data_IF_526602925354
#
_entry.id   IF_526602925354
#
_cell.length_a   1.000
_cell.length_b   1.000
_cell.length_c   1.000
_cell.angle_alpha   90.00
_cell.angle_beta   90.00
_cell.angle_gamma   90.00
#
_symmetry.space_group_name_H-M   'P 1'
#
loop_
_entity.id
_entity.type
_entity.pdbx_description
1 polymer ?
#
# COMPACT_ATOMS: atom_id res chain seq x y z
N UNK A 1 7.34 23.08 -25.05
CA UNK A 1 7.51 22.62 -23.59
C UNK A 1 7.11 20.91 -23.04
N UNK A 2 7.98 19.89 -22.90
CA UNK A 2 7.87 18.67 -23.09
C UNK A 2 6.84 18.22 -22.10
N UNK A 3 5.56 17.96 -22.04
CA UNK A 3 4.81 17.61 -20.89
C UNK A 3 5.49 16.92 -20.04
N UNK A 4 5.50 17.16 -18.84
CA UNK A 4 5.67 15.37 -17.64
C UNK A 4 5.11 14.94 -17.81
N UNK A 5 5.62 13.59 -18.32
CA UNK A 5 4.58 12.26 -18.44
C UNK A 5 4.40 11.91 -17.34
N UNK A 6 3.00 11.90 -16.47
CA UNK A 6 2.86 11.30 -15.62
C UNK A 6 2.75 9.73 -15.73
N UNK A 7 3.11 9.22 -15.01
CA UNK A 7 3.41 7.49 -14.71
C UNK A 7 1.83 7.19 -13.84
N UNK A 8 1.41 5.75 -14.51
CA UNK A 8 0.33 4.75 -13.33
C UNK A 8 1.41 3.92 -12.38
N UNK A 9 1.23 4.55 -11.44
CA UNK A 9 2.01 3.60 -10.73
C UNK A 9 1.07 2.96 -9.71
N UNK A 10 1.50 1.28 -9.45
CA UNK A 10 1.01 0.95 -8.58
C UNK A 10 1.43 0.60 -7.19
N UNK A 11 0.91 0.42 -6.20
CA UNK A 11 1.14 -0.05 -4.59
C UNK A 11 0.47 -1.46 -4.16
N UNK A 12 0.86 -2.62 -4.15
CA UNK A 12 0.49 -3.71 -4.11
C UNK A 12 1.31 -4.49 -2.76
N UNK A 13 0.67 -4.56 -2.10
CA UNK A 13 0.97 -5.76 -1.09
C UNK A 13 0.62 -7.15 -1.19
N UNK A 14 2.39 -7.61 -0.92
CA UNK A 14 2.45 -9.61 -1.40
C UNK A 14 1.88 -9.79 -0.48
N UNK A 15 1.24 -11.08 -0.84
CA UNK A 15 0.87 -12.20 -0.02
C UNK A 15 0.70 -13.42 -0.95
N UNK A 16 0.06 -14.09 -0.99
CA UNK A 16 -0.44 -15.48 -1.29
C UNK A 16 -1.65 -15.34 -2.72
N UNK A 17 -1.62 -13.89 -3.41
CA UNK A 17 -2.41 -13.61 -4.16
C UNK A 17 -1.20 -13.22 -5.34
N UNK A 18 -1.67 -13.85 -6.64
CA UNK A 18 -0.87 -13.22 -7.94
C UNK A 18 -2.09 -12.31 -8.85
N UNK A 19 -2.89 -13.19 -9.20
CA UNK A 19 -3.80 -12.26 -10.44
C UNK A 19 -4.99 -10.92 -9.68
N UNK A 20 -5.23 -10.89 -8.45
CA UNK A 20 -5.41 -9.84 -7.82
C UNK A 20 -4.04 -8.60 -8.20
N UNK A 21 -2.89 -9.03 -8.17
CA UNK A 21 -1.89 -7.96 -8.36
C UNK A 21 -1.69 -7.75 -10.21
N UNK A 22 -1.73 -8.95 -10.56
CA UNK A 22 -0.98 -8.78 -11.99
C UNK A 22 -2.27 -8.39 -12.79
N UNK A 23 -3.45 -8.72 -12.32
CA UNK A 23 -4.38 -8.56 -13.92
C UNK A 23 -4.67 -6.80 -13.39
N UNK A 24 -4.92 -6.22 -12.39
CA UNK A 24 -5.28 -5.00 -12.34
C UNK A 24 -4.05 -4.10 -12.86
N UNK A 25 -2.60 -4.42 -12.32
CA UNK A 25 -1.61 -3.57 -12.96
C UNK A 25 -1.91 -3.23 -14.80
N UNK A 26 -2.13 -4.50 -15.20
CA UNK A 26 -2.59 -4.66 -16.97
C UNK A 26 -3.90 -4.04 -17.34
N UNK A 27 -4.54 -4.00 -16.62
CA UNK A 27 -6.01 -3.69 -17.10
C UNK A 27 -5.90 -2.36 -16.69
N UNK A 28 -5.19 -1.26 -15.92
CA UNK A 28 -4.99 -0.15 -15.67
C UNK A 28 -3.82 0.61 -16.09
N UNK A 29 -3.01 -0.57 -16.75
CA UNK A 29 -2.10 0.35 -17.80
C UNK A 29 -1.14 0.78 -16.75
N UNK A 30 -0.81 0.07 -15.67
CA UNK A 30 0.71 0.61 -14.76
C UNK A 30 1.80 0.83 -15.69
N UNK A 31 2.62 1.75 -15.56
CA UNK A 31 3.72 2.04 -15.84
C UNK A 31 5.21 0.99 -15.14
N UNK A 32 4.43 1.50 -13.58
CA UNK A 32 5.54 0.61 -12.50
C UNK A 32 3.97 0.18 -11.02
N UNK A 33 5.16 -0.83 -10.55
CA UNK A 33 4.30 -1.53 -9.43
C UNK A 33 5.39 -1.71 -8.31
N UNK A 34 4.92 -0.74 -7.74
CA UNK A 34 5.50 -1.28 -5.87
C UNK A 34 5.00 -1.97 -5.46
N UNK A 35 5.75 -3.46 -4.71
CA UNK A 35 5.59 -4.14 -4.31
C UNK A 35 5.79 -4.10 -2.48
N UNK A 36 4.80 -4.63 -1.88
CA UNK A 36 5.13 -3.82 -0.18
C UNK A 36 5.26 -5.46 0.19
N UNK A 37 6.41 -6.18 0.76
CA UNK A 37 7.10 -7.38 0.96
C UNK A 37 7.43 -7.53 2.66
N UNK A 38 7.40 -8.55 3.08
CA UNK A 38 7.79 -8.78 4.24
C UNK A 38 9.27 -8.43 4.50
N UNK A 39 9.60 -7.45 5.81
CA UNK A 39 11.43 -7.41 6.02
C UNK A 39 11.80 -8.35 6.64
N UNK A 40 11.52 -9.54 7.24
CA UNK A 40 12.09 -10.51 7.38
C UNK A 40 11.98 -11.95 6.31
N UNK A 41 12.90 -11.61 5.79
CA UNK A 41 13.45 -12.79 4.52
C UNK A 41 13.22 -14.62 5.09
N UNK A 42 13.28 -14.48 6.43
CA UNK A 42 13.56 -15.77 6.65
C UNK A 42 12.26 -16.49 7.64
N UNK A 43 11.37 -15.30 7.12
CA UNK A 43 9.79 -15.59 7.44
C UNK A 43 8.60 -15.08 6.30
N UNK A 44 9.41 -14.48 5.69
CA UNK A 44 8.52 -14.16 4.35
C UNK A 44 8.07 -15.71 3.38
N UNK A 45 6.81 -16.05 3.72
CA UNK A 45 6.43 -17.25 3.01
C UNK A 45 5.89 -16.60 1.86
N UNK A 46 5.50 -15.71 1.47
CA UNK A 46 5.51 -14.84 0.38
C UNK A 46 6.21 -14.90 -0.93
N UNK A 47 7.30 -15.53 -0.90
CA UNK A 47 8.50 -14.81 -1.76
C UNK A 47 8.54 -15.95 -2.92
N UNK A 48 7.77 -16.85 -3.29
CA UNK A 48 7.25 -17.55 -4.68
C UNK A 48 6.32 -16.67 -5.51
N UNK A 49 5.72 -16.33 -4.43
CA UNK A 49 4.49 -15.63 -4.85
C UNK A 49 5.16 -13.89 -5.73
N UNK A 50 5.69 -13.04 -4.91
CA UNK A 50 6.56 -12.31 -5.49
C UNK A 50 7.26 -12.37 -6.85
N UNK A 51 8.32 -13.47 -6.98
CA UNK A 51 9.11 -13.56 -7.91
C UNK A 51 8.20 -14.27 -8.90
N UNK A 52 7.05 -14.60 -8.36
CA UNK A 52 5.84 -15.57 -9.87
C UNK A 52 4.93 -13.83 -10.86
N UNK A 53 5.01 -13.09 -9.27
CA UNK A 53 4.26 -11.62 -10.32
C UNK A 53 5.58 -11.01 -10.42
N UNK A 54 6.59 -10.85 -10.46
CA UNK A 54 7.69 -9.66 -10.89
C UNK A 54 7.96 -10.57 -11.84
N UNK A 55 8.03 -11.93 -12.38
CA UNK A 55 8.00 -12.47 -13.87
C UNK A 55 6.70 -12.13 -14.71
N UNK A 56 5.33 -12.22 -13.87
CA UNK A 56 4.94 -12.17 -14.94
C UNK A 56 4.36 -10.37 -15.57
N UNK A 57 4.78 -9.14 -14.63
CA UNK A 57 4.84 -8.10 -14.75
C UNK A 57 5.87 -7.50 -15.59
N UNK A 58 6.90 -8.12 -15.77
CA UNK A 58 8.23 -8.48 -16.36
C UNK A 58 7.70 -8.63 -18.03
N UNK A 59 7.01 -9.77 -18.20
CA UNK A 59 6.61 -10.08 -19.70
C UNK A 59 5.59 -9.00 -20.32
N UNK A 60 5.35 -8.18 -19.60
CA UNK A 60 3.81 -7.25 -19.99
C UNK A 60 4.32 -5.92 -19.86
N UNK A 61 5.82 -5.61 -19.80
CA UNK A 61 6.74 -4.36 -19.90
C UNK A 61 6.52 -3.38 -18.42
N UNK A 62 5.95 -4.26 -17.68
CA UNK A 62 5.76 -3.24 -16.39
C UNK A 62 6.73 -3.33 -15.21
N UNK A 63 7.53 -2.33 -15.20
CA UNK A 63 8.51 -1.92 -13.74
C UNK A 63 7.65 -2.80 -12.56
N UNK A 64 9.08 -3.44 -11.62
CA UNK A 64 8.54 -3.44 -10.15
C UNK A 64 9.61 -3.08 -9.61
N UNK A 65 9.37 -2.74 -8.03
CA UNK A 65 9.90 -2.33 -7.23
C UNK A 65 9.67 -2.32 -5.98
N UNK A 66 10.79 -2.73 -4.57
CA UNK A 66 10.63 -3.81 -3.61
C UNK A 66 10.34 -2.12 -2.58
N UNK A 67 8.94 -2.38 -1.86
CA UNK A 67 9.72 -1.90 -0.43
C UNK A 67 9.59 -2.63 0.56
N UNK A 68 10.19 -2.76 1.78
CA UNK A 68 9.91 -3.55 3.00
C UNK A 68 9.31 -3.11 3.98
N UNK A 69 8.11 -4.12 4.70
CA UNK A 69 7.56 -3.31 5.78
C UNK A 69 7.26 -4.68 6.60
N UNK A 70 7.17 -4.52 8.16
CA UNK A 70 6.82 -5.53 8.96
C UNK A 70 5.63 -6.22 8.94
N UNK A 71 5.09 -6.81 8.27
CA UNK A 71 3.49 -7.33 7.39
C UNK A 71 2.78 -7.50 9.08
N UNK A 72 3.25 -7.39 10.19
CA UNK A 72 2.39 -7.82 11.59
C UNK A 72 2.44 -6.52 11.86
N UNK A 73 2.95 -5.50 11.69
CA UNK A 73 2.46 -3.64 12.24
C UNK A 73 2.07 -3.53 11.45
N UNK A 74 0.91 -2.29 11.60
CA UNK A 74 0.19 -1.51 11.01
C UNK A 74 0.86 -0.17 10.74
N UNK A 75 2.09 0.27 11.75
CA UNK A 75 2.58 1.28 11.78
C UNK A 75 3.82 1.56 10.27
N UNK A 76 4.51 -0.04 10.46
CA UNK A 76 5.58 0.00 9.43
C UNK A 76 5.14 -0.29 8.09
N UNK A 77 3.88 -0.68 7.91
CA UNK A 77 2.79 -0.87 6.75
C UNK A 77 2.71 0.70 6.37
N UNK A 78 1.94 1.22 7.00
CA UNK A 78 1.84 2.64 6.87
C UNK A 78 3.00 3.61 6.31
N UNK A 79 4.08 3.55 6.81
CA UNK A 79 5.01 4.45 6.95
C UNK A 79 5.93 4.02 5.33
N UNK A 80 5.70 2.85 5.00
CA UNK A 80 6.16 2.16 3.95
C UNK A 80 5.49 2.77 2.67
N UNK A 81 4.26 2.70 2.79
CA UNK A 81 3.52 2.59 1.92
C UNK A 81 3.43 5.03 1.76
N UNK A 82 3.10 5.59 2.70
CA UNK A 82 3.75 6.80 3.11
C UNK A 82 4.44 7.13 2.38
N UNK A 83 5.78 6.41 2.52
CA UNK A 83 7.25 6.85 1.85
C UNK A 83 7.15 6.46 0.21
N UNK A 84 6.34 5.38 -0.25
CA UNK A 84 6.54 5.35 -1.60
C UNK A 84 5.32 6.27 -2.18
N UNK A 85 4.20 7.03 -1.60
CA UNK A 85 3.34 8.03 -2.02
C UNK A 85 4.36 8.97 -2.31
N UNK A 86 5.19 9.32 -1.05
CA UNK A 86 5.83 10.67 -1.33
C UNK A 86 7.10 10.69 -2.30
N UNK A 87 7.45 9.91 -2.84
CA UNK A 87 8.51 9.36 -4.35
C UNK A 87 7.79 9.06 -4.88
N UNK A 88 6.41 8.95 -5.32
CA UNK A 88 5.93 9.38 -6.42
C UNK A 88 4.76 10.30 -6.61
N UNK A 89 4.74 11.28 -5.76
CA UNK A 89 3.97 12.16 -5.75
C UNK A 89 3.49 13.20 -6.93
N UNK A 90 4.43 12.88 -8.21
CA UNK A 90 4.14 13.77 -9.61
C UNK A 90 3.68 12.31 -10.58
N UNK A 91 3.50 11.45 -9.55
CA UNK A 91 2.65 10.78 -10.95
C UNK A 91 1.19 10.13 -10.18
N UNK A 92 0.19 9.56 -10.96
CA UNK A 92 -0.71 9.01 -10.36
C UNK A 92 -0.43 7.50 -9.60
N UNK A 93 -0.98 7.44 -8.72
CA UNK A 93 -0.51 6.04 -7.55
C UNK A 93 -1.71 5.52 -7.61
N UNK A 94 -2.16 4.01 -7.65
CA UNK A 94 -3.09 3.14 -7.34
C UNK A 94 -2.89 2.04 -6.62
N UNK A 95 -3.60 2.51 -5.25
CA UNK A 95 -3.21 1.44 -3.99
C UNK A 95 -4.29 -0.02 -3.66
N UNK A 96 -3.60 -1.29 -4.40
CA UNK A 96 -4.40 -2.36 -3.75
C UNK A 96 -4.32 -2.64 -2.26
N UNK A 97 -5.82 -2.56 -2.25
CA UNK A 97 -6.19 -2.93 -1.11
C UNK A 97 -6.56 -4.61 -0.80
N UNK A 98 -6.71 -4.93 -1.85
CA UNK A 98 -7.11 -6.53 -2.17
C UNK A 98 -6.09 -7.41 -1.27
N UNK A 99 -4.68 -7.38 -1.28
CA UNK A 99 -3.75 -8.35 -1.44
C UNK A 99 -2.93 -7.87 -0.50
N UNK A 100 -1.99 -9.19 0.14
CA UNK A 100 -1.69 -9.21 1.05
C UNK A 100 -2.83 -9.73 3.01
N UNK A 101 -2.00 -9.23 3.79
CA UNK A 101 -3.21 -9.52 4.80
C UNK A 101 -4.18 -8.65 5.02
N UNK A 102 -5.52 -8.52 6.26
CA UNK A 102 -6.23 -7.51 6.93
C UNK A 102 -5.53 -6.16 7.00
N UNK A 103 -4.48 -6.38 7.76
CA UNK A 103 -3.13 -5.22 8.44
C UNK A 103 -2.81 -4.56 7.07
N UNK A 104 -2.43 -5.21 6.14
CA UNK A 104 -2.19 -4.19 4.75
C UNK A 104 -2.90 -3.41 4.13
N UNK A 105 -4.75 -3.78 3.89
CA UNK A 105 -5.50 -3.42 3.44
C UNK A 105 -5.82 -2.00 4.57
N UNK A 106 -5.48 -2.02 5.75
CA UNK A 106 -5.60 -1.10 6.51
C UNK A 106 -4.92 0.18 6.46
N UNK A 107 -3.72 -0.88 6.57
CA UNK A 107 -2.12 0.21 6.68
C UNK A 107 -2.46 0.77 5.30
N UNK A 108 -2.36 0.59 4.17
CA UNK A 108 -2.59 0.67 2.59
C UNK A 108 -3.88 2.23 2.48
N UNK A 109 -4.78 2.15 2.69
CA UNK A 109 -6.17 3.16 3.15
C UNK A 109 -5.81 3.95 3.62
N UNK A 110 -5.27 3.77 5.10
CA UNK A 110 -4.84 4.63 6.19
C UNK A 110 -3.89 5.83 5.58
N UNK A 111 -2.87 4.99 4.74
CA UNK A 111 -1.91 5.77 4.38
C UNK A 111 -2.32 6.45 3.02
N UNK A 112 -3.07 6.22 1.86
CA UNK A 112 -4.25 7.24 1.11
C UNK A 112 -4.65 8.31 1.63
N UNK A 113 -4.80 7.96 3.43
CA UNK A 113 -5.67 9.16 3.47
C UNK A 113 -4.73 10.06 4.54
N UNK A 114 -3.49 10.47 4.37
CA UNK A 114 -2.53 11.15 4.85
C UNK A 114 -2.62 12.27 3.83
N UNK A 115 -2.63 11.75 2.61
CA UNK A 115 -2.32 12.92 1.61
C UNK A 115 -3.85 13.32 0.97
N UNK A 116 -3.47 14.43 0.90
CA UNK A 116 -4.83 15.85 0.58
C UNK A 116 -4.72 15.86 -1.26
N UNK A 117 -4.30 14.53 -1.62
CA UNK A 117 -4.01 15.19 -3.28
C UNK A 117 -4.66 13.48 -3.73
N UNK A 118 -6.66 14.24 -3.80
CA UNK A 118 -7.98 12.44 -4.28
C UNK A 118 -7.89 12.55 -5.78
N UNK A 119 -6.77 13.77 -6.93
CA UNK A 119 -7.12 13.54 -7.75
C UNK A 119 -5.92 12.58 -8.59
N UNK A 120 -4.91 12.06 -7.54
CA UNK A 120 -3.63 11.23 -7.63
C UNK A 120 -3.63 10.19 -6.70
N UNK A 121 -3.92 10.11 -6.15
CA UNK A 121 -3.94 8.83 -5.17
C UNK A 121 -5.35 8.06 -5.18
N UNK A 122 -5.51 6.70 -5.87
CA UNK A 122 -6.86 6.03 -5.76
C UNK A 122 -6.40 4.71 -5.11
N UNK A 123 -6.80 4.54 -4.18
CA UNK A 123 -7.20 3.21 -3.74
C UNK A 123 -8.32 2.41 -4.20
N UNK A 124 -7.87 0.92 -4.50
CA UNK A 124 -8.85 0.25 -5.61
C UNK A 124 -8.65 -1.35 -4.34
N UNK A 125 -9.84 -1.57 -4.81
CA UNK A 125 -10.37 -3.12 -4.18
C UNK A 125 -10.47 -3.94 -5.40
N UNK A 126 -9.46 -5.29 -5.65
CA UNK A 126 -9.49 -6.17 -6.81
C UNK A 126 -10.54 -6.97 -5.98
N UNK A 127 -11.67 -7.43 -6.78
CA UNK A 127 -12.57 -8.37 -6.34
C UNK A 127 -11.89 -9.77 -7.47
N UNK A 128 -12.02 -10.91 -6.21
CA UNK A 128 -11.40 -12.10 -6.94
C UNK A 128 -12.80 -13.08 -7.50
N UNK A 129 -12.70 -13.13 -8.73
CA UNK A 129 -13.70 -14.25 -9.45
C UNK A 129 -14.25 -15.30 -8.92
N UNK A 130 -13.01 -16.02 -8.38
CA UNK A 130 -12.77 -17.36 -7.99
C UNK A 130 -12.47 -17.41 -6.86
N UNK A 131 -13.09 -17.83 -5.77
CA UNK A 131 -12.41 -18.75 -4.21
C UNK A 131 -12.05 -19.88 -4.35
N UNK A 132 -11.59 -20.61 -4.52
CA UNK A 132 -11.54 -22.00 -4.51
C UNK A 132 -11.08 -22.69 -3.47
N UNK A 133 -11.82 -24.20 -3.16
CA UNK A 133 -11.65 -25.11 -1.68
C UNK A 133 -9.81 -24.95 -1.73
N UNK A 134 -9.38 -25.33 -0.85
CA UNK A 134 -8.19 -25.03 -0.20
C UNK A 134 -6.82 -26.26 -0.75
N UNK A 135 -7.29 -27.39 -1.78
CA UNK A 135 -6.16 -28.22 -1.69
C UNK A 135 -5.40 -27.99 -2.95
N UNK A 136 -4.53 -28.03 -3.18
CA UNK A 136 -3.74 -28.41 -3.89
C UNK A 136 -2.89 -26.91 -5.27
N UNK A 137 -3.45 -25.68 -4.55
CA UNK A 137 -3.28 -24.59 -4.74
C UNK A 137 -2.12 -23.72 -5.21
N UNK A 138 -1.98 -22.83 -6.55
CA UNK A 138 -0.96 -21.94 -6.83
C UNK A 138 -1.13 -20.95 -5.74
N UNK A 139 -2.11 -20.24 -5.58
CA UNK A 139 -2.86 -19.07 -5.20
C UNK A 139 -3.75 -19.27 -4.12
N UNK A 140 -4.03 -18.32 -3.35
CA UNK A 140 -5.46 -18.13 -2.51
C UNK A 140 -6.81 -17.80 -3.36
N UNK A 141 -6.55 -17.19 -4.71
CA UNK A 141 -8.02 -16.51 -5.78
C UNK A 141 -7.64 -16.73 -6.69
N UNK A 142 -8.21 -16.58 -7.55
CA UNK A 142 -7.87 -16.70 -8.83
C UNK A 142 -8.97 -15.59 -9.61
N UNK A 143 -8.63 -14.74 -10.76
CA UNK A 143 -9.18 -14.00 -11.69
C UNK A 143 -9.37 -12.84 -10.51
N UNK A 144 -9.83 -11.97 -11.71
CA UNK A 144 -10.31 -10.32 -10.96
C UNK A 144 -12.00 -10.19 -11.95
N UNK A 145 -12.81 -10.44 -10.75
CA UNK A 145 -14.70 -10.03 -11.46
C UNK A 145 -14.59 -8.61 -11.93
N UNK A 146 -13.90 -7.93 -10.72
CA UNK A 146 -14.09 -6.49 -10.86
C UNK A 146 -13.46 -5.29 -9.66
N UNK A 147 -13.33 -4.59 -10.68
CA UNK A 147 -11.88 -3.38 -9.80
C UNK A 147 -13.13 -1.99 -9.30
N UNK A 148 -13.22 -2.43 -7.53
CA UNK A 148 -13.71 -1.08 -7.35
C UNK A 148 -12.90 0.32 -6.68
N UNK A 149 -13.31 1.19 -7.27
CA UNK A 149 -12.36 2.78 -6.78
C UNK A 149 -13.13 2.78 -5.42
N UNK A 150 -12.26 2.89 -4.24
CA UNK A 150 -12.78 3.04 -2.67
C UNK A 150 -12.40 4.69 -2.23
N UNK A 151 -13.14 5.11 -2.15
CA UNK A 151 -13.33 6.53 -1.39
C UNK A 151 -12.19 7.05 -0.35
N UNK A 152 -11.73 7.90 -0.42
CA UNK A 152 -10.62 8.29 0.33
C UNK A 152 -11.19 9.56 1.07
N UNK A 153 -11.05 9.74 2.50
CA UNK A 153 -11.18 10.80 3.72
C UNK A 153 -10.06 11.10 4.07
N UNK A 154 -9.61 12.92 4.03
CA UNK A 154 -8.56 13.41 4.40
C UNK A 154 -8.81 12.97 6.49
N UNK A 155 -7.28 12.23 6.89
CA UNK A 155 -6.86 12.24 8.08
C UNK A 155 -6.42 13.44 8.41
N UNK A 156 -7.47 14.37 8.83
CA UNK A 156 -6.93 15.77 9.38
C UNK A 156 -5.42 15.55 10.23
N UNK A 157 -4.56 15.98 9.77
CA UNK A 157 -3.31 16.55 11.06
C UNK A 157 -3.37 16.68 12.12
N UNK A 158 -3.43 16.42 12.77
CA UNK A 158 -2.83 17.57 14.06
C UNK A 158 -2.41 19.05 14.09
N UNK A 159 -3.34 20.03 14.57
CA UNK A 159 -2.25 21.64 14.21
C UNK A 159 -1.07 21.16 15.23
N UNK A 160 0.46 22.04 14.69
CA UNK A 160 1.39 22.06 14.94
C UNK A 160 1.49 21.88 16.71
N UNK A 161 0.63 22.94 17.76
CA UNK A 161 0.63 23.02 18.81
C UNK A 161 0.18 21.57 19.13
N UNK A 162 -0.77 21.15 19.05
CA UNK A 162 -0.94 19.78 19.62
C UNK A 162 0.38 18.65 19.23
N UNK A 163 0.76 18.87 18.00
CA UNK A 163 2.11 18.02 18.04
C UNK A 163 3.00 18.18 18.90
N UNK A 164 3.66 19.21 19.47
CA UNK A 164 4.23 19.79 20.30
C UNK A 164 3.94 19.48 21.75
N UNK A 165 2.83 19.54 21.85
CA UNK A 165 2.33 18.78 23.38
C UNK A 165 2.00 17.63 23.35
N UNK A 166 2.07 17.10 22.78
CA UNK A 166 2.11 15.81 22.68
C UNK A 166 3.88 14.94 23.08
N UNK A 167 4.58 16.17 22.27
CA UNK A 167 6.06 15.27 22.42
C UNK A 167 6.67 15.89 23.63
N UNK A 168 5.97 17.38 24.54
CA UNK A 168 5.77 17.29 25.62
C UNK A 168 5.69 15.93 26.84
N UNK A 169 4.50 15.63 26.34
CA UNK A 169 3.89 14.78 27.43
C UNK A 169 5.07 13.57 27.61
N UNK A 170 5.36 13.61 26.25
CA UNK A 170 6.27 12.18 25.76
C UNK A 170 7.24 12.12 26.63
N UNK A 171 8.17 13.46 26.84
CA UNK A 171 9.52 13.92 27.19
C UNK A 171 9.41 13.58 28.80
N UNK A 172 8.06 13.81 29.03
CA UNK A 172 7.59 13.87 30.72
C UNK A 172 7.00 12.48 31.26
N UNK A 173 7.40 11.71 30.34
CA UNK A 173 6.64 10.01 30.89
C UNK A 173 5.37 10.17 30.64
N UNK A 174 4.67 10.62 29.70
CA UNK A 174 3.16 10.55 29.48
C UNK A 174 2.48 10.94 30.26
N UNK A 175 2.12 11.90 31.44
CA UNK A 175 1.85 12.69 32.46
C UNK A 175 2.44 14.30 32.62
N UNK A 176 1.38 15.04 32.23
CA UNK A 176 1.76 16.28 32.60
C UNK A 176 0.93 16.94 32.97
N UNK A 177 0.44 17.98 34.26
CA UNK A 177 0.00 18.80 34.78
C UNK A 177 -0.14 19.78 34.21
N UNK A 178 -1.49 20.14 33.79
CA UNK A 178 -2.24 21.45 32.77
C UNK A 178 -1.42 23.17 33.50
N UNK A 179 -1.28 22.75 34.27
CA UNK A 179 -0.41 24.20 34.79
C UNK A 179 1.20 24.05 34.31
N UNK A 180 1.89 23.40 33.45
CA UNK A 180 3.06 23.29 33.08
C UNK A 180 3.28 23.81 31.63
N UNK A 181 1.79 23.49 31.26
CA UNK A 181 2.00 23.73 29.03
C UNK A 181 1.52 25.13 29.03
N UNK A 182 1.69 26.01 29.68
CA UNK A 182 1.28 27.69 29.32
C UNK A 182 2.43 28.16 29.72
#
# INVERSE_FOLDING_TARGET
MKGIMTLRVHIAPVGFEIDRIVLPAVEMKADKVWLVVHDNVGEDKSSKYRDKIEMLLAKKGIKTEIAYANRLRLFPIIKAVTEIIFKERKNDIYINVATGSKIHAIGCMMASMLFDDREKIHPFYAQAEQYPEYEGKTQQTYGVAEIHSLPTYRIGTPKQELLEAMKIIKEAGGRIQKKRMA
#
